data_IF_798445432749
#
_entry.id   IF_798445432749
#
_cell.length_a   1.000
_cell.length_b   1.000
_cell.length_c   1.000
_cell.angle_alpha   90.00
_cell.angle_beta   90.00
_cell.angle_gamma   90.00
#
_symmetry.space_group_name_H-M   'P 1'
#
loop_
_entity.id
_entity.type
_entity.pdbx_description
1 polymer ?
#
# COMPACT_ATOMS: atom_id res chain seq x y z
N UNK A 1 -6.88 -14.57 7.59
CA UNK A 1 -7.83 -13.52 7.84
C UNK A 1 -8.76 -12.95 6.86
N UNK A 2 -10.05 -12.81 7.41
CA UNK A 2 -10.74 -12.29 6.70
C UNK A 2 -10.76 -10.73 6.36
N UNK A 3 -11.61 -10.26 4.92
CA UNK A 3 -11.52 -8.88 4.85
C UNK A 3 -12.12 -8.33 5.82
N UNK A 4 -13.04 -9.00 7.03
CA UNK A 4 -13.66 -7.83 7.87
C UNK A 4 -12.52 -8.11 9.61
N UNK A 5 -12.04 -8.86 9.33
CA UNK A 5 -11.20 -9.25 10.29
C UNK A 5 -10.08 -8.42 10.29
N UNK A 6 -9.42 -8.33 9.22
CA UNK A 6 -8.38 -7.17 8.83
C UNK A 6 -8.76 -5.71 9.37
N UNK A 7 -10.13 -5.00 8.72
CA UNK A 7 -10.64 -3.97 8.81
C UNK A 7 -10.70 -3.80 10.51
N UNK A 8 -11.48 -4.52 11.07
CA UNK A 8 -11.61 -4.64 12.38
C UNK A 8 -10.06 -4.59 13.22
N UNK A 9 -9.27 -5.00 13.06
CA UNK A 9 -8.00 -5.02 13.48
C UNK A 9 -7.29 -3.71 13.22
N UNK A 10 -7.34 -3.21 12.19
CA UNK A 10 -6.86 -1.33 11.96
C UNK A 10 -7.76 -0.89 12.64
N UNK A 11 -9.18 -0.93 12.60
CA UNK A 11 -9.88 0.07 13.50
C UNK A 11 -9.94 0.26 14.53
N UNK A 12 -9.61 -1.46 15.13
CA UNK A 12 -9.56 -1.25 16.43
C UNK A 12 -8.07 -0.40 17.21
N UNK A 13 -6.94 -0.78 16.32
CA UNK A 13 -5.88 -0.20 16.58
C UNK A 13 -5.70 1.34 16.60
N UNK A 14 -6.65 2.09 15.16
CA UNK A 14 -6.83 3.61 15.46
C UNK A 14 -7.25 4.08 16.52
N UNK A 15 -8.21 3.33 17.50
CA UNK A 15 -9.29 3.93 18.30
C UNK A 15 -8.21 4.03 19.42
N UNK A 16 -7.28 2.90 19.73
CA UNK A 16 -6.29 2.82 20.73
C UNK A 16 -5.22 3.67 19.98
N UNK A 17 -5.16 4.21 19.00
CA UNK A 17 -4.10 5.30 18.80
C UNK A 17 -4.19 6.67 19.56
N UNK A 18 -6.00 7.03 20.00
CA UNK A 18 -5.98 8.12 20.70
C UNK A 18 -5.68 7.80 22.19
N UNK A 19 -5.47 6.63 22.72
CA UNK A 19 -4.91 6.64 23.69
C UNK A 19 -3.21 7.34 24.32
N UNK A 20 -3.04 7.93 25.93
CA UNK A 20 -1.70 8.14 25.81
C UNK A 20 -1.00 6.96 25.92
N UNK A 21 0.45 6.85 25.69
CA UNK A 21 1.14 5.57 25.48
C UNK A 21 1.70 5.36 27.53
N UNK A 22 1.94 6.41 27.90
CA UNK A 22 2.15 6.46 29.36
C UNK A 22 1.07 7.09 30.27
N UNK A 23 -0.15 6.81 29.70
CA UNK A 23 -1.05 7.63 30.64
C UNK A 23 -1.51 8.94 30.80
N UNK A 24 -1.95 9.18 31.91
CA UNK A 24 -1.93 10.84 32.01
C UNK A 24 -1.16 11.20 33.46
N UNK A 25 -0.50 10.32 33.97
CA UNK A 25 0.11 10.37 35.57
C UNK A 25 -0.80 11.22 36.25
N UNK A 26 -1.80 10.97 36.62
CA UNK A 26 -2.60 11.43 37.25
C UNK A 26 -3.00 13.34 36.91
N UNK A 27 -2.56 13.71 36.12
CA UNK A 27 -2.77 15.00 35.39
C UNK A 27 -4.13 14.70 34.20
N UNK A 28 -4.25 16.15 33.98
CA UNK A 28 -4.99 16.89 33.04
C UNK A 28 -4.59 17.01 31.69
N UNK A 29 -3.73 15.86 31.23
CA UNK A 29 -3.64 15.36 29.86
C UNK A 29 -4.40 15.22 28.62
N UNK A 30 -4.73 15.72 27.59
CA UNK A 30 -5.42 14.69 26.75
C UNK A 30 -5.32 14.94 25.33
N UNK A 31 -5.29 14.19 24.11
CA UNK A 31 -4.89 13.98 23.26
C UNK A 31 -6.00 14.13 21.69
N UNK A 32 -5.56 15.88 21.50
CA UNK A 32 -6.06 16.23 20.46
C UNK A 32 -6.58 15.26 19.07
N UNK A 33 -5.33 14.42 18.82
CA UNK A 33 -5.15 13.87 18.07
C UNK A 33 -4.75 12.38 17.73
N UNK A 34 -5.33 11.48 17.29
CA UNK A 34 -4.47 9.90 17.21
C UNK A 34 -2.90 10.38 17.34
N UNK A 35 -2.37 9.28 17.23
CA UNK A 35 -1.45 8.72 16.94
C UNK A 35 -1.52 7.86 15.53
N UNK A 36 0.00 8.32 14.54
CA UNK A 36 0.01 7.41 13.81
C UNK A 36 -0.01 6.14 13.39
N UNK A 37 -0.60 5.56 12.47
CA UNK A 37 -1.11 3.79 12.58
C UNK A 37 -0.66 2.96 11.05
N UNK A 38 0.67 4.32 10.05
CA UNK A 38 0.62 3.65 8.71
C UNK A 38 2.12 2.26 8.85
N UNK A 39 2.31 2.27 10.27
CA UNK A 39 3.46 1.09 10.22
C UNK A 39 2.55 -0.20 10.63
N UNK A 40 1.92 -0.17 11.68
CA UNK A 40 0.78 -1.23 12.29
C UNK A 40 -0.11 -1.99 10.77
N UNK A 41 -0.79 -0.72 9.88
CA UNK A 41 -1.25 -0.87 9.19
C UNK A 41 -0.10 -1.75 7.74
N UNK A 42 0.70 -1.83 7.57
CA UNK A 42 1.88 -2.14 6.60
C UNK A 42 1.94 -3.33 6.95
N UNK A 43 2.25 -3.68 8.57
CA UNK A 43 2.57 -5.12 9.07
C UNK A 43 1.53 -6.11 8.78
N UNK A 44 0.33 -5.77 9.30
CA UNK A 44 -0.77 -6.33 9.17
C UNK A 44 -1.40 -6.35 7.63
N UNK A 45 -1.25 -5.57 6.64
CA UNK A 45 -1.63 -5.57 5.58
C UNK A 45 -0.57 -6.96 4.70
N UNK A 46 0.61 -6.48 5.44
CA UNK A 46 1.82 -8.01 4.56
C UNK A 46 0.47 -9.31 5.52
N UNK A 47 0.81 -9.15 6.96
CA UNK A 47 0.37 -10.56 6.78
C UNK A 47 -1.00 -11.54 6.21
N UNK A 48 -1.78 -10.12 6.00
CA UNK A 48 -3.21 -10.30 4.98
C UNK A 48 -3.09 -10.85 4.16
N UNK A 49 -1.92 -9.97 3.37
CA UNK A 49 -2.02 -10.54 2.03
C UNK A 49 -1.15 -12.35 2.02
N UNK A 50 -0.28 -12.16 2.89
CA UNK A 50 0.71 -13.29 2.54
C UNK A 50 -0.51 -14.51 3.39
N UNK A 51 -1.75 -14.76 4.06
CA UNK A 51 -2.57 -15.59 4.28
C UNK A 51 -3.73 -15.49 2.97
N UNK A 52 -3.78 -14.57 2.53
CA UNK A 52 -4.78 -14.81 1.10
C UNK A 52 -3.96 -15.33 0.30
N UNK A 53 -2.37 -14.90 -0.17
CA UNK A 53 -1.98 -15.61 -0.95
C UNK A 53 -1.79 -17.43 -0.58
N UNK A 54 -1.03 -17.83 0.51
CA UNK A 54 -1.22 -19.00 1.14
C UNK A 54 0.02 -19.56 0.95
N UNK A 55 1.09 -18.89 0.56
CA UNK A 55 2.53 -19.24 0.04
C UNK A 55 3.55 -18.41 1.00
N UNK A 56 4.18 -19.58 1.37
CA UNK A 56 5.64 -19.28 2.90
C UNK A 56 6.50 -18.81 1.35
N UNK A 57 6.89 -19.61 0.60
CA UNK A 57 8.27 -19.56 0.21
C UNK A 57 7.76 -17.94 -0.60
N UNK A 58 6.74 -17.07 -0.97
CA UNK A 58 7.18 -15.64 -1.43
C UNK A 58 7.60 -14.82 -0.13
N UNK A 59 8.85 -14.11 -0.81
CA UNK A 59 8.95 -12.86 0.54
C UNK A 59 7.93 -12.15 0.45
N UNK A 60 7.78 -11.27 1.78
CA UNK A 60 6.88 -10.23 2.08
C UNK A 60 7.73 -9.04 2.35
N UNK A 61 8.16 -8.31 1.48
CA UNK A 61 9.10 -7.04 1.86
C UNK A 61 8.43 -5.94 1.90
N UNK A 62 8.87 -5.55 3.51
CA UNK A 62 8.20 -4.38 4.02
C UNK A 62 9.29 -3.08 3.99
N UNK A 63 8.51 -2.03 3.43
CA UNK A 63 9.19 -0.69 3.52
C UNK A 63 10.84 -0.77 2.83
N UNK A 64 10.74 -1.58 1.93
CA UNK A 64 12.38 -2.02 1.53
C UNK A 64 12.47 -1.51 -0.01
N UNK A 65 13.68 -0.05 0.30
CA UNK A 65 14.45 0.14 -0.74
C UNK A 65 14.52 -1.12 -1.86
N UNK A 66 14.56 -0.83 -3.13
CA UNK A 66 14.97 -1.42 -4.39
C UNK A 66 15.58 -0.78 -5.11
N UNK A 67 16.34 -1.44 -6.08
CA UNK A 67 17.22 -0.31 -6.76
C UNK A 67 16.97 -0.86 -8.82
N UNK A 68 17.60 -0.15 -9.19
CA UNK A 68 17.78 -0.31 -10.50
C UNK A 68 18.81 0.90 -11.30
N UNK A 69 19.29 0.08 -12.22
CA UNK A 69 20.44 0.29 -12.88
C UNK A 69 19.81 1.61 -13.57
N UNK A 70 20.03 3.08 -13.76
CA UNK A 70 19.74 4.40 -14.81
C UNK A 70 20.78 4.32 -15.51
N UNK A 71 20.10 4.05 -17.24
CA UNK A 71 20.75 4.27 -18.02
C UNK A 71 21.25 5.84 -18.42
N UNK A 72 20.14 6.96 -18.13
CA UNK A 72 20.23 8.01 -18.18
C UNK A 72 20.94 8.94 -17.57
N UNK A 73 21.45 8.73 -15.75
CA UNK A 73 21.66 9.70 -14.89
C UNK A 73 23.28 9.41 -14.21
N UNK A 74 24.09 8.11 -14.82
CA UNK A 74 24.96 7.16 -13.96
C UNK A 74 24.74 7.37 -12.32
N UNK A 75 23.59 6.63 -12.05
CA UNK A 75 23.40 6.93 -10.46
C UNK A 75 22.04 5.54 -11.03
N UNK A 76 21.69 4.78 -10.15
CA UNK A 76 20.52 3.91 -9.61
C UNK A 76 19.23 4.74 -9.73
N UNK A 77 18.34 4.49 -10.06
CA UNK A 77 16.80 4.95 -9.55
C UNK A 77 16.59 4.08 -8.28
N UNK A 78 16.06 4.73 -7.01
CA UNK A 78 15.53 3.97 -6.32
C UNK A 78 14.53 4.23 -5.67
N UNK A 79 13.35 3.77 -4.76
CA UNK A 79 12.37 3.55 -4.87
C UNK A 79 11.85 2.66 -3.62
N UNK A 80 10.95 2.46 -3.19
CA UNK A 80 10.52 2.12 -1.59
C UNK A 80 9.19 2.22 -1.61
N UNK A 81 8.19 0.66 -1.88
CA UNK A 81 7.16 0.10 -1.93
C UNK A 81 6.97 0.26 -0.21
N UNK A 82 5.61 0.28 -0.22
CA UNK A 82 5.46 -0.18 1.79
C UNK A 82 5.56 -1.86 2.02
N UNK A 83 4.84 -2.01 0.53
CA UNK A 83 4.73 -3.42 0.46
C UNK A 83 5.31 -4.03 -0.85
N UNK A 84 6.18 -5.12 -0.98
CA UNK A 84 6.62 -5.96 -1.77
C UNK A 84 6.38 -7.35 -2.25
N UNK A 85 5.56 -8.06 -2.90
CA UNK A 85 5.83 -9.59 -3.15
C UNK A 85 6.93 -10.04 -4.04
N UNK A 86 7.69 -10.55 -3.65
CA UNK A 86 8.90 -11.36 -4.29
C UNK A 86 9.17 -12.58 -4.35
N UNK A 87 8.51 -13.08 -5.36
CA UNK A 87 8.29 -14.83 -6.04
C UNK A 87 9.21 -15.03 -6.78
N UNK A 88 9.90 -16.48 -6.80
CA UNK A 88 10.90 -16.98 -7.05
C UNK A 88 12.00 -15.46 -7.69
N UNK A 89 12.46 -14.67 -7.35
CA UNK A 89 12.93 -13.79 -7.11
C UNK A 89 12.85 -12.42 -8.54
N UNK A 90 11.25 -12.88 -8.66
CA UNK A 90 10.71 -11.65 -9.14
C UNK A 90 9.72 -10.61 -8.41
N UNK A 91 9.86 -9.16 -8.62
CA UNK A 91 8.53 -8.62 -7.80
C UNK A 91 7.38 -8.59 -8.74
N UNK A 92 6.72 -9.27 -8.23
CA UNK A 92 5.73 -9.14 -8.77
C UNK A 92 4.33 -8.05 -8.05
N UNK A 93 4.60 -7.72 -7.01
CA UNK A 93 3.57 -6.83 -6.51
C UNK A 93 4.38 -5.57 -5.41
N UNK A 94 3.43 -4.26 -6.53
CA UNK A 94 3.88 -3.00 -5.42
C UNK A 94 2.76 -2.42 -5.09
N UNK A 95 3.10 -2.33 -3.69
CA UNK A 95 1.51 -1.64 -3.06
C UNK A 95 2.24 -0.41 -2.67
N UNK A 96 1.16 0.48 -2.28
CA UNK A 96 1.76 1.82 -1.29
C UNK A 96 0.57 2.04 -0.55
N UNK A 97 0.44 1.88 0.64
CA UNK A 97 -0.99 1.81 1.57
C UNK A 97 -0.84 3.63 2.13
N UNK A 98 -2.43 4.00 1.55
CA UNK A 98 -2.73 5.04 2.64
C UNK A 98 -3.50 4.97 3.87
N UNK A 99 -3.66 5.47 4.87
CA UNK A 99 -4.76 5.36 5.51
C UNK A 99 -6.43 5.91 5.25
N UNK A 100 -6.18 7.07 4.34
CA UNK A 100 -6.91 8.24 3.71
C UNK A 100 -6.64 8.93 2.47
N UNK A 101 -7.02 9.66 1.86
CA UNK A 101 -6.80 9.99 0.70
C UNK A 101 -6.67 11.47 1.12
N UNK A 102 -6.77 12.61 2.47
CA UNK A 102 -6.68 13.53 3.03
C UNK A 102 -5.21 14.13 2.51
N UNK A 103 -4.54 13.57 2.20
CA UNK A 103 -2.75 14.10 2.35
C UNK A 103 -2.69 14.76 0.96
N UNK A 104 -2.71 14.76 0.09
CA UNK A 104 -2.38 14.80 -1.55
C UNK A 104 -3.75 15.69 -1.95
N UNK A 105 -2.98 16.63 -2.35
CA UNK A 105 -3.81 18.09 -3.24
C UNK A 105 -3.13 18.06 -4.28
N UNK A 106 -2.18 17.51 -4.97
CA UNK A 106 -2.06 16.85 -6.31
C UNK A 106 -1.56 15.34 -6.46
N UNK A 107 -2.70 14.58 -6.51
CA UNK A 107 -2.66 13.26 -6.22
C UNK A 107 -2.49 12.90 -7.97
N UNK A 108 -3.01 13.33 -8.29
CA UNK A 108 -3.11 13.09 -9.88
C UNK A 108 -1.05 13.09 -10.34
N UNK A 109 -0.37 14.16 -10.61
CA UNK A 109 0.84 14.05 -10.79
C UNK A 109 1.35 12.89 -9.73
N UNK A 110 1.68 13.10 -8.37
CA UNK A 110 1.90 11.49 -8.17
C UNK A 110 1.29 10.59 -8.58
N UNK A 111 0.37 9.91 -8.65
CA UNK A 111 0.31 8.71 -9.69
C UNK A 111 0.39 8.90 -11.30
N UNK A 112 0.94 9.83 -11.70
CA UNK A 112 1.70 9.94 -13.39
C UNK A 112 3.39 9.50 -12.74
N UNK A 113 4.03 10.30 -12.09
CA UNK A 113 4.66 9.86 -11.44
C UNK A 113 5.15 8.34 -10.99
N UNK A 114 3.93 7.64 -10.39
CA UNK A 114 4.19 6.03 -10.60
C UNK A 114 3.83 5.47 -11.37
N UNK A 115 3.11 5.84 -12.52
CA UNK A 115 2.63 5.05 -14.14
C UNK A 115 4.32 4.76 -14.74
N UNK A 116 4.81 5.89 -14.84
CA UNK A 116 6.23 6.48 -14.97
C UNK A 116 7.20 5.36 -14.62
N UNK A 117 7.08 5.22 -13.27
CA UNK A 117 8.18 4.87 -12.65
C UNK A 117 8.47 3.05 -12.85
N UNK A 118 6.68 2.79 -13.04
CA UNK A 118 6.66 1.46 -13.38
C UNK A 118 6.64 0.92 -15.25
N UNK A 119 6.47 1.64 -15.95
CA UNK A 119 7.15 1.79 -17.48
C UNK A 119 8.52 1.73 -16.89
N UNK A 120 9.58 2.04 -16.73
CA UNK A 120 10.43 2.06 -16.44
C UNK A 120 11.30 1.43 -15.81
N UNK A 121 10.85 -0.02 -14.92
CA UNK A 121 11.05 -0.63 -14.06
C UNK A 121 10.65 -2.25 -14.71
N UNK A 122 9.27 -2.48 -14.99
CA UNK A 122 8.86 -3.59 -15.61
C UNK A 122 9.77 -4.16 -16.66
N UNK A 123 10.04 -5.41 -16.43
CA UNK A 123 11.04 -6.21 -17.13
C UNK A 123 12.22 -6.23 -16.98
N UNK A 124 12.81 -5.43 -16.09
CA UNK A 124 13.99 -5.24 -15.82
C UNK A 124 14.77 -5.60 -14.34
N UNK A 125 16.33 -5.81 -14.55
CA UNK A 125 16.82 -6.31 -13.65
C UNK A 125 16.79 -5.51 -12.62
N UNK A 126 16.92 -5.23 -11.18
CA UNK A 126 17.15 -5.09 -9.94
C UNK A 126 17.94 -5.57 -8.54
N UNK A 127 18.03 -4.56 -7.89
CA UNK A 127 18.69 -5.48 -6.84
C UNK A 127 17.99 -4.69 -5.60
N UNK A 128 18.17 -5.54 -4.10
CA UNK A 128 17.93 -5.18 -2.40
C UNK A 128 19.04 -5.42 -1.99
N UNK A 129 18.73 -4.76 -0.50
CA UNK A 129 20.19 -5.00 0.08
C UNK A 129 19.75 -5.09 1.23
N UNK A 130 19.93 -5.83 2.32
CA UNK A 130 19.52 -5.86 3.60
C UNK A 130 21.26 -5.48 4.68
N UNK A 131 21.10 -5.03 5.70
CA UNK A 131 21.71 -4.19 6.57
C UNK A 131 22.84 -5.91 6.88
N UNK A 132 24.01 -5.61 6.36
CA UNK A 132 24.99 -6.59 6.72
C UNK A 132 25.07 -8.05 5.88
N UNK A 133 23.69 -8.00 4.96
CA UNK A 133 23.40 -8.89 4.02
C UNK A 133 24.04 -8.62 2.37
N UNK A 134 24.47 -9.71 1.54
CA UNK A 134 25.31 -9.53 0.33
C UNK A 134 23.60 -8.64 -0.51
N UNK A 135 24.37 -8.09 -1.67
CA UNK A 135 23.13 -7.80 -2.53
C UNK A 135 22.22 -8.92 -3.20
N UNK A 136 21.07 -8.66 -3.15
CA UNK A 136 19.91 -9.67 -3.97
C UNK A 136 19.55 -8.74 -5.12
N UNK A 137 19.62 -10.05 -6.28
CA UNK A 137 19.75 -9.20 -7.77
C UNK A 137 17.83 -9.61 -7.40
N UNK A 138 16.99 -8.72 -8.46
CA UNK A 138 15.87 -9.60 -8.56
C UNK A 138 15.51 -8.92 -9.74
N UNK A 139 14.26 -9.59 -10.38
CA UNK A 139 13.31 -8.88 -11.59
C UNK A 139 11.97 -8.44 -11.50
N UNK A 140 12.05 -7.14 -11.73
CA UNK A 140 11.01 -6.43 -12.07
C UNK A 140 9.64 -7.57 -13.45
N UNK A 141 8.48 -7.86 -12.55
CA UNK A 141 7.53 -8.65 -13.39
C UNK A 141 6.81 -7.79 -14.19
N UNK A 142 6.95 -8.13 -15.88
CA UNK A 142 6.76 -7.65 -17.07
C UNK A 142 5.28 -7.20 -17.00
N UNK A 143 4.40 -7.64 -15.60
CA UNK A 143 3.10 -7.50 -15.60
C UNK A 143 2.93 -6.43 -14.38
N UNK A 144 3.80 -6.00 -13.71
CA UNK A 144 4.52 -5.33 -12.60
C UNK A 144 2.98 -3.97 -12.70
N UNK A 145 2.40 -3.93 -11.61
CA UNK A 145 1.54 -2.27 -11.32
C UNK A 145 1.82 -2.10 -10.11
N UNK A 146 1.52 -0.73 -10.06
CA UNK A 146 1.86 0.01 -8.67
C UNK A 146 0.55 -0.06 -8.33
N UNK A 147 0.20 -0.69 -7.54
CA UNK A 147 -1.42 -0.77 -6.37
C UNK A 147 -1.05 0.42 -5.11
N UNK A 148 -1.93 1.46 -5.65
CA UNK A 148 -2.41 2.20 -3.84
C UNK A 148 -3.44 1.70 -3.42
N UNK A 149 -3.27 1.28 -2.15
CA UNK A 149 -4.23 0.75 -1.81
C UNK A 149 -4.64 1.45 -0.67
N UNK A 150 -5.76 2.47 -0.85
CA UNK A 150 -6.52 3.54 0.33
C UNK A 150 -7.35 2.62 1.15
N UNK A 151 -7.23 2.66 2.45
CA UNK A 151 -8.01 1.78 3.27
C UNK A 151 -9.33 2.40 3.95
N UNK A 152 -9.35 3.62 3.68
CA UNK A 152 -10.62 4.48 4.12
C UNK A 152 -10.51 5.54 3.38
N UNK A 153 -11.87 5.26 1.93
CA UNK A 153 -11.87 6.57 1.29
C UNK A 153 -12.66 7.74 1.90
N UNK A 154 -13.06 7.64 3.21
CA UNK A 154 -13.85 8.74 3.47
C UNK A 154 -12.17 9.86 4.27
N UNK A 155 -12.99 11.28 4.40
CA UNK A 155 -12.27 12.20 4.39
C UNK A 155 -11.60 13.43 3.04
N UNK A 156 -12.22 12.73 2.12
CA UNK A 156 -12.22 13.39 1.35
C UNK A 156 -13.28 13.71 0.48
N UNK A 157 -13.58 14.70 -0.37
CA UNK A 157 -15.34 14.93 -1.12
C UNK A 157 -15.35 13.76 -2.01
N UNK A 158 -16.75 13.60 -1.67
CA UNK A 158 -17.25 12.08 -2.53
C UNK A 158 -16.80 12.29 -4.38
N UNK A 159 -16.68 14.40 -4.73
CA UNK A 159 -16.87 13.86 -6.36
C UNK A 159 -15.14 14.10 -6.46
N UNK A 160 -14.38 14.75 -5.08
CA UNK A 160 -13.32 14.93 -5.94
C UNK A 160 -12.30 13.26 -5.81
N UNK A 161 -12.69 12.09 -4.91
CA UNK A 161 -12.49 10.85 -4.80
C UNK A 161 -12.95 10.09 -6.28
N UNK A 162 -13.95 10.24 -6.17
CA UNK A 162 -14.09 9.68 -8.31
C UNK A 162 -13.87 10.31 -8.86
N UNK A 163 -13.32 11.73 -9.26
CA UNK A 163 -12.18 12.18 -9.94
C UNK A 163 -10.76 11.77 -9.61
N UNK A 164 -10.52 10.97 -8.86
CA UNK A 164 -9.17 10.20 -8.69
C UNK A 164 -8.70 9.17 -8.96
N UNK A 165 -10.48 8.71 -8.79
CA UNK A 165 -10.46 7.20 -8.94
C UNK A 165 -10.44 6.69 -10.54
N UNK A 166 -11.14 7.62 -11.21
CA UNK A 166 -11.32 7.92 -12.96
C UNK A 166 -9.84 8.81 -13.71
N UNK A 167 -9.28 9.54 -12.74
CA UNK A 167 -8.17 9.41 -13.24
C UNK A 167 -7.19 8.36 -13.13
N UNK A 168 -7.05 7.50 -12.32
CA UNK A 168 -5.96 6.76 -11.49
C UNK A 168 -6.38 5.05 -13.00
N UNK A 169 -7.83 5.25 -13.13
CA UNK A 169 -8.19 4.32 -14.40
C UNK A 169 -7.87 4.42 -15.72
N UNK A 170 -7.08 6.39 -16.11
CA UNK A 170 -6.39 5.97 -17.19
C UNK A 170 -5.08 5.57 -17.30
N UNK A 171 -4.30 5.64 -16.20
CA UNK A 171 -2.77 4.90 -16.42
C UNK A 171 -3.04 3.20 -16.62
N UNK A 172 -2.15 3.24 -17.39
CA UNK A 172 -1.70 1.90 -17.89
C UNK A 172 -1.24 1.19 -16.62
N UNK A 173 -0.12 1.65 -15.89
CA UNK A 173 0.61 1.17 -14.68
C UNK A 173 0.35 1.17 -13.06
N UNK A 174 -1.30 1.41 -13.10
CA UNK A 174 -1.58 2.10 -11.96
C UNK A 174 -2.90 1.64 -11.50
N UNK A 175 -2.93 1.08 -10.40
CA UNK A 175 -4.30 0.80 -9.54
C UNK A 175 -4.93 1.41 -8.55
N UNK A 176 -5.60 1.89 -8.21
CA UNK A 176 -6.13 2.52 -7.07
C UNK A 176 -7.27 1.95 -5.81
N UNK A 177 -7.01 1.25 -4.96
CA UNK A 177 -7.94 -0.12 -4.53
C UNK A 177 -8.55 1.11 -3.16
N UNK A 178 -9.63 0.97 -2.96
CA UNK A 178 -10.48 1.72 -1.95
C UNK A 178 -11.10 0.55 -1.18
N UNK A 179 -10.58 0.03 0.11
CA UNK A 179 -11.13 -0.85 0.82
C UNK A 179 -12.21 -0.34 1.62
N UNK A 180 -12.64 0.57 2.38
CA UNK A 180 -13.77 1.30 2.83
C UNK A 180 -14.51 2.09 2.41
N UNK A 181 -15.47 2.74 2.29
CA UNK A 181 -16.19 3.91 2.00
C UNK A 181 -17.25 3.85 3.54
N UNK A 182 -17.72 5.45 3.80
CA UNK A 182 -18.88 6.04 4.92
C UNK A 182 -19.51 6.22 3.72
N UNK A 183 -20.85 4.94 4.56
CA UNK A 183 -22.06 5.37 3.93
C UNK A 183 -22.74 6.54 4.71
N UNK A 184 -23.06 7.79 4.29
CA UNK A 184 -23.29 9.04 5.01
C UNK A 184 -24.97 8.85 5.70
N UNK A 185 -25.87 7.93 4.41
CA UNK A 185 -27.33 7.69 4.75
C UNK A 185 -27.27 7.17 5.67
N UNK A 186 -26.59 6.03 6.35
CA UNK A 186 -27.41 4.74 7.43
C UNK A 186 -26.14 5.09 8.42
N UNK A 187 -24.50 5.81 8.27
CA UNK A 187 -23.61 5.92 9.06
C UNK A 187 -22.93 4.82 9.48
N UNK A 188 -23.20 4.23 8.02
CA UNK A 188 -22.22 2.69 8.39
C UNK A 188 -21.10 2.69 7.20
N UNK A 189 -20.22 1.83 7.97
CA UNK A 189 -18.76 1.35 7.09
C UNK A 189 -19.05 0.09 5.96
N UNK A 190 -18.59 0.26 4.96
CA UNK A 190 -18.74 -0.40 3.82
C UNK A 190 -17.59 -0.97 3.27
N UNK A 191 -17.00 -2.01 3.64
CA UNK A 191 -16.00 -2.99 3.22
C UNK A 191 -16.31 -3.61 1.71
N UNK A 192 -15.36 -2.79 0.49
CA UNK A 192 -15.62 -3.59 -0.26
C UNK A 192 -14.59 -4.68 -1.05
N UNK A 193 -15.53 -5.51 -1.11
CA UNK A 193 -14.77 -7.24 -1.38
C UNK A 193 -14.36 -7.53 -2.83
N UNK A 194 -14.88 -6.41 -3.41
CA UNK A 194 -14.49 -6.65 -5.23
C UNK A 194 -12.72 -5.60 -4.72
N UNK A 195 -12.74 -4.62 -4.29
CA UNK A 195 -11.00 -3.91 -4.06
C UNK A 195 -10.32 -4.78 -3.78
N UNK A 196 -10.84 -5.70 -2.75
CA UNK A 196 -10.14 -6.80 -1.70
C UNK A 196 -9.53 -8.00 -2.81
N UNK A 197 -10.39 -8.57 -3.86
CA UNK A 197 -10.59 -9.21 -4.68
C UNK A 197 -9.09 -8.79 -5.35
N UNK A 198 -9.48 -7.86 -6.20
CA UNK A 198 -8.70 -7.28 -7.75
C UNK A 198 -7.02 -7.10 -6.42
N UNK A 199 -6.84 -7.16 -5.29
CA UNK A 199 -5.50 -6.95 -4.49
C UNK A 199 -4.50 -8.35 -4.90
N UNK A 200 -5.29 -9.46 -5.63
CA UNK A 200 -4.21 -10.59 -5.78
C UNK A 200 -4.83 -11.37 -7.13
N UNK A 201 -5.42 -11.03 -7.98
CA UNK A 201 -5.95 -11.24 -9.22
C UNK A 201 -4.70 -11.75 -10.00
N UNK A 202 -3.54 -11.93 -9.47
CA UNK A 202 -2.09 -11.80 -10.86
C UNK A 202 -2.54 -13.68 -10.50
N UNK A 203 -2.94 -14.32 -9.69
CA UNK A 203 -2.43 -15.86 -8.87
C UNK A 203 -3.71 -16.85 -9.44
N UNK A 204 -4.27 -16.28 -10.12
CA UNK A 204 -5.30 -17.35 -10.78
C UNK A 204 -5.01 -18.12 -12.36
N UNK A 205 -3.77 -17.44 -12.66
CA UNK A 205 -3.71 -17.71 -14.42
C UNK A 205 -2.07 -18.14 -14.19
N UNK A 206 -1.24 -18.37 -13.27
CA UNK A 206 0.17 -19.61 -13.64
C UNK A 206 0.49 -20.66 -12.94
#
# INVERSE_FOLDING_TARGET
MTEQEFVDKVNHHYFRAHDLYEGNGGYNIRRGTAHVISGYLEDLFALYMAQKIGSKENHYLLDKIMSIESIEKKRATSFKPDLAILQNGAVTHYYDLKTNLGWNRYLEEYLKKKDDLIKKIKGKNGWIRFAGEPIQNIVFSEQLKYQMVVFNGFNINPKDLQINIAYAATLENVEMHILNTFNEKDGTLNIDLKAFDCLYEFYENQ
#
